data_IF_499994933238
#
_entry.id   IF_499994933238
#
_cell.length_a   1.000
_cell.length_b   1.000
_cell.length_c   1.000
_cell.angle_alpha   90.00
_cell.angle_beta   90.00
_cell.angle_gamma   90.00
#
_symmetry.space_group_name_H-M   'P 1'
#
loop_
_entity.id
_entity.type
_entity.pdbx_description
1 polymer ?
#
# COMPACT_ATOMS: atom_id res chain seq x y z
N UNK A 1 -26.30 14.76 -5.70
CA UNK A 1 -25.04 13.53 -5.77
C UNK A 1 -23.86 14.65 -6.03
N UNK A 2 -23.06 14.99 -4.80
CA UNK A 2 -21.51 14.97 -5.77
C UNK A 2 -20.84 14.15 -6.37
N UNK A 3 -20.99 14.14 -7.55
CA UNK A 3 -19.71 12.96 -8.56
C UNK A 3 -18.12 13.91 -7.76
N UNK A 4 -18.07 12.92 -7.20
CA UNK A 4 -16.27 13.25 -6.64
C UNK A 4 -15.26 13.33 -8.28
N UNK A 5 -15.05 14.41 -8.18
CA UNK A 5 -13.89 14.51 -9.53
C UNK A 5 -12.49 14.23 -8.87
N UNK A 6 -12.38 13.71 -7.57
CA UNK A 6 -11.41 13.84 -6.32
C UNK A 6 -10.19 13.09 -6.74
N UNK A 7 -10.04 12.43 -8.03
CA UNK A 7 -9.29 11.28 -8.15
C UNK A 7 -8.18 12.71 -9.42
N UNK A 8 -8.40 13.88 -9.97
CA UNK A 8 -7.70 14.59 -10.42
C UNK A 8 -6.83 16.28 -10.11
N UNK A 9 -7.81 16.52 -9.03
CA UNK A 9 -7.15 17.64 -8.16
C UNK A 9 -5.94 17.54 -6.75
N UNK A 10 -6.32 16.02 -6.56
CA UNK A 10 -4.96 15.83 -5.35
C UNK A 10 -3.46 15.49 -5.84
N UNK A 11 -2.42 16.73 -6.03
CA UNK A 11 -1.67 16.39 -6.17
C UNK A 11 -0.83 15.62 -5.03
N UNK A 12 0.08 14.07 -5.41
CA UNK A 12 0.63 13.50 -4.78
C UNK A 12 2.24 14.57 -4.22
N UNK A 13 2.38 14.90 -3.25
CA UNK A 13 3.72 15.17 -2.84
C UNK A 13 4.28 14.11 -2.20
N UNK A 14 5.60 13.94 -3.13
CA UNK A 14 6.06 12.56 -2.37
C UNK A 14 7.20 12.86 -1.03
N UNK A 15 6.27 12.26 -0.16
CA UNK A 15 7.30 12.07 1.10
C UNK A 15 8.50 10.69 1.12
N UNK A 16 9.63 10.89 1.39
CA UNK A 16 10.52 9.35 0.82
C UNK A 16 10.31 8.44 1.76
N UNK A 17 9.26 8.22 2.74
CA UNK A 17 9.46 7.13 3.40
C UNK A 17 7.46 6.85 3.97
N UNK A 18 7.12 7.48 3.10
CA UNK A 18 5.63 7.38 3.17
C UNK A 18 4.59 8.18 2.16
N UNK A 19 3.44 7.25 2.03
CA UNK A 19 2.73 8.13 0.87
C UNK A 19 2.09 9.21 1.68
N UNK A 20 1.99 10.45 0.87
CA UNK A 20 1.14 11.49 1.14
C UNK A 20 0.49 12.12 -0.15
N UNK A 21 -0.43 12.54 0.68
CA UNK A 21 -1.94 13.53 -0.43
C UNK A 21 -1.98 15.24 0.07
N UNK A 22 -1.95 15.90 -1.26
CA UNK A 22 -2.29 16.98 -0.33
C UNK A 22 -3.22 17.75 -2.01
N UNK A 23 -3.83 18.74 -1.22
CA UNK A 23 -5.05 19.14 -2.41
C UNK A 23 -4.12 21.05 -2.80
N UNK A 24 -5.04 21.33 -3.75
CA UNK A 24 -4.40 23.27 -4.17
C UNK A 24 -4.42 23.59 -2.98
N UNK A 25 -5.13 23.69 -1.88
CA UNK A 25 -4.85 24.67 -0.59
C UNK A 25 -3.96 24.56 0.35
N UNK A 26 -3.16 23.68 -0.39
CA UNK A 26 -1.74 23.23 1.11
C UNK A 26 -1.82 22.37 2.03
N UNK A 27 -3.02 21.76 2.56
CA UNK A 27 -3.65 21.17 2.95
C UNK A 27 -2.73 19.33 2.84
N UNK A 28 -2.61 18.67 3.97
CA UNK A 28 -2.19 17.45 3.72
C UNK A 28 -1.95 16.51 4.48
N UNK A 29 -2.14 15.31 4.45
CA UNK A 29 -2.31 14.29 4.74
C UNK A 29 -0.63 12.66 4.89
N UNK A 30 -0.57 12.24 6.09
CA UNK A 30 0.49 11.33 5.42
C UNK A 30 0.43 10.40 6.05
N UNK A 31 1.07 9.35 5.39
CA UNK A 31 0.99 7.79 6.01
C UNK A 31 0.07 7.13 5.83
N UNK A 32 -0.52 7.57 4.33
CA UNK A 32 -2.35 7.20 4.56
C UNK A 32 -2.05 5.35 3.66
N UNK A 33 -1.10 4.72 3.47
CA UNK A 33 -0.79 3.46 2.59
C UNK A 33 -1.51 2.51 3.03
N UNK A 34 -1.55 2.09 4.40
CA UNK A 34 -1.89 1.21 5.70
C UNK A 34 -3.11 0.94 5.44
N UNK A 35 -4.36 2.41 5.44
CA UNK A 35 -5.49 2.59 5.59
C UNK A 35 -6.25 2.28 4.38
N UNK A 36 -4.96 2.65 3.34
CA UNK A 36 -5.56 2.48 1.96
C UNK A 36 -5.61 1.12 1.22
N UNK A 37 -4.07 0.10 2.15
CA UNK A 37 -4.59 -1.26 1.70
C UNK A 37 -5.15 -2.09 2.56
N UNK A 38 -6.05 -1.44 3.52
CA UNK A 38 -6.97 -1.95 3.88
C UNK A 38 -8.10 -2.25 3.43
N UNK A 39 -8.43 -0.91 2.87
CA UNK A 39 -9.98 0.07 2.13
C UNK A 39 -9.72 -0.60 0.61
N UNK A 40 -8.67 -0.85 0.12
CA UNK A 40 -8.51 -1.65 -0.73
C UNK A 40 -9.18 -3.14 -0.67
N UNK A 41 -8.36 -3.86 0.14
CA UNK A 41 -8.78 -5.25 0.19
C UNK A 41 -10.00 -5.78 0.78
N UNK A 42 -10.88 -5.02 1.48
CA UNK A 42 -12.03 -4.90 2.08
C UNK A 42 -13.14 -4.82 1.04
N UNK A 43 -12.67 -4.03 0.02
CA UNK A 43 -13.58 -3.59 -1.11
C UNK A 43 -14.67 -2.49 -0.49
N UNK A 44 -13.78 -1.38 0.14
CA UNK A 44 -14.56 -0.49 0.63
C UNK A 44 -14.29 1.04 -0.55
N UNK A 45 -15.24 1.22 -1.45
CA UNK A 45 -15.20 1.93 -2.50
C UNK A 45 -15.43 3.48 -1.99
N UNK A 46 -16.84 3.75 -1.16
CA UNK A 46 -17.24 4.81 -0.67
C UNK A 46 -16.69 5.27 0.82
N UNK A 47 -16.29 6.20 1.31
CA UNK A 47 -16.16 6.30 2.94
C UNK A 47 -15.90 7.50 3.07
N UNK A 48 -16.36 8.15 4.03
CA UNK A 48 -15.86 9.09 4.44
C UNK A 48 -14.96 9.56 5.85
N UNK A 49 -13.51 10.09 5.68
CA UNK A 49 -12.56 10.19 6.78
C UNK A 49 -12.57 11.17 7.60
N UNK A 50 -12.74 11.47 8.69
CA UNK A 50 -12.32 12.61 9.14
C UNK A 50 -11.61 12.80 10.24
N UNK A 51 -10.43 13.41 9.88
CA UNK A 51 -8.94 13.41 10.47
C UNK A 51 -8.18 15.03 11.01
N UNK A 52 -8.11 14.29 12.51
CA UNK A 52 -7.40 16.01 12.80
C UNK A 52 -6.18 16.61 13.18
N UNK A 53 -5.14 15.27 12.24
CA UNK A 53 -4.07 15.63 12.19
C UNK A 53 -3.53 15.43 10.64
N UNK A 54 -2.33 15.97 10.82
CA UNK A 54 -1.68 16.07 9.30
C UNK A 54 -1.11 14.29 9.02
N UNK A 55 -1.43 13.22 9.85
CA UNK A 55 -0.80 12.24 9.31
C UNK A 55 -2.37 11.00 9.84
N UNK A 56 -2.26 10.02 9.24
CA UNK A 56 -3.10 8.78 9.32
C UNK A 56 -2.27 7.97 11.04
N UNK A 57 -3.04 7.56 12.01
CA UNK A 57 -2.31 6.94 12.81
C UNK A 57 -1.68 5.93 12.85
N UNK A 58 -0.24 5.56 12.73
CA UNK A 58 0.27 4.37 12.26
C UNK A 58 -0.07 3.03 13.26
N UNK A 59 -0.71 3.10 14.24
CA UNK A 59 -1.25 1.94 14.98
C UNK A 59 -0.44 1.50 15.39
N UNK A 60 -0.33 -0.20 14.80
CA UNK A 60 0.71 -1.30 15.34
C UNK A 60 1.90 -1.07 14.34
N UNK A 61 1.76 -0.65 12.96
CA UNK A 61 2.48 -0.58 12.51
C UNK A 61 1.60 -1.52 10.98
N UNK A 62 0.86 -1.74 10.98
CA UNK A 62 0.60 -3.23 10.00
C UNK A 62 -0.96 -2.40 9.65
N UNK A 63 -1.88 -2.96 8.37
CA UNK A 63 -3.51 -2.70 8.33
C UNK A 63 -4.61 -3.50 9.41
N UNK A 64 -3.78 -4.68 10.41
CA UNK A 64 -4.53 -4.88 11.02
C UNK A 64 -6.02 -4.28 12.17
N UNK A 65 -5.32 -3.47 12.46
CA UNK A 65 -6.29 -2.91 13.35
C UNK A 65 -7.16 -1.71 12.46
N UNK A 66 -7.07 -1.34 10.89
CA UNK A 66 -7.89 -0.81 10.21
C UNK A 66 -8.52 -2.01 9.42
N UNK A 67 -8.06 -3.01 9.59
CA UNK A 67 -9.34 -4.39 9.06
C UNK A 67 -10.25 -4.84 10.49
N UNK A 68 -9.79 -4.78 11.42
CA UNK A 68 -10.48 -5.17 12.34
C UNK A 68 -11.74 -4.09 12.38
N UNK A 69 -11.46 -2.71 12.23
CA UNK A 69 -12.15 -1.33 12.75
C UNK A 69 -13.54 -1.77 11.47
N UNK A 70 -12.64 -1.75 9.87
CA UNK A 70 -13.70 -2.13 8.79
C UNK A 70 -14.98 -3.21 9.70
N UNK A 71 -14.40 -4.54 9.95
CA UNK A 71 -15.07 -6.20 9.77
C UNK A 71 -16.05 -5.19 10.90
N UNK A 72 -15.77 -5.01 11.99
CA UNK A 72 -16.66 -4.45 12.86
C UNK A 72 -18.19 -3.85 12.65
N UNK A 73 -18.59 -3.30 11.50
CA UNK A 73 -19.36 -2.41 11.13
C UNK A 73 -20.08 -3.55 9.68
N UNK A 74 -21.08 -2.70 9.74
CA UNK A 74 -21.60 -3.50 8.79
C UNK A 74 -21.03 -2.49 7.30
N UNK A 75 -21.64 -2.93 5.84
CA UNK A 75 -21.08 -2.64 4.68
C UNK A 75 -22.78 -2.01 3.97
N UNK A 76 -22.96 -1.19 3.76
CA UNK A 76 -24.19 -0.89 2.68
C UNK A 76 -23.65 -1.69 1.34
N UNK A 77 -24.59 -2.24 0.42
CA UNK A 77 -23.58 -2.51 -0.71
C UNK A 77 -24.32 -1.80 -2.00
N UNK A 78 -23.13 -1.37 -2.37
CA UNK A 78 -24.01 0.09 -3.84
C UNK A 78 -24.13 -0.79 -5.08
N UNK A 79 -25.52 -0.53 -5.31
CA UNK A 79 -25.96 -1.54 -6.61
C UNK A 79 -25.20 -1.00 -8.11
N UNK A 80 -24.43 0.34 -7.84
CA UNK A 80 -23.62 1.17 -8.54
C UNK A 80 -22.42 0.32 -9.35
N UNK A 81 -22.17 -0.28 -10.69
CA UNK A 81 -21.43 -0.45 -11.10
C UNK A 81 -19.96 0.34 -10.58
N UNK A 82 -19.07 -0.30 -10.19
CA UNK A 82 -17.62 -0.02 -10.08
C UNK A 82 -16.54 0.14 -11.56
N UNK A 83 -15.90 1.34 -11.34
CA UNK A 83 -14.78 1.52 -12.60
C UNK A 83 -13.62 0.81 -12.01
N UNK A 84 -12.93 0.13 -13.42
CA UNK A 84 -12.25 -0.85 -12.98
C UNK A 84 -10.89 -0.59 -14.04
N UNK A 85 -9.64 -0.06 -13.79
CA UNK A 85 -8.22 -0.15 -14.39
C UNK A 85 -7.65 -1.59 -15.23
N UNK A 86 -8.18 -1.81 -16.39
CA UNK A 86 -7.11 -3.07 -16.52
C UNK A 86 -6.38 -2.84 -17.60
N UNK A 87 -5.44 -3.37 -17.50
CA UNK A 87 -3.59 -2.99 -17.83
C UNK A 87 -3.89 -3.36 -19.68
N UNK A 88 -4.17 -3.11 -20.45
CA UNK A 88 -4.16 -3.84 -21.85
C UNK A 88 -2.34 -4.41 -22.49
N UNK A 89 -1.28 -3.55 -21.97
CA UNK A 89 0.27 -3.59 -22.39
C UNK A 89 0.99 -3.59 -20.98
N UNK A 90 2.25 -3.72 -21.04
CA UNK A 90 3.35 -3.84 -20.46
C UNK A 90 3.65 -2.58 -20.70
N UNK A 91 3.97 -2.01 -19.06
CA UNK A 91 4.46 -0.41 -18.61
C UNK A 91 5.45 -0.96 -17.80
N UNK A 92 6.59 -0.26 -18.28
CA UNK A 92 7.98 -0.55 -17.05
C UNK A 92 8.16 0.89 -16.77
N UNK A 93 8.40 1.37 -15.18
CA UNK A 93 9.56 2.34 -14.50
C UNK A 93 10.80 1.73 -14.10
N UNK A 94 12.26 2.21 -14.20
CA UNK A 94 13.29 2.06 -13.27
C UNK A 94 13.62 3.40 -13.17
N UNK A 95 14.41 2.97 -11.72
CA UNK A 95 14.90 3.97 -11.34
C UNK A 95 16.40 3.11 -10.54
N UNK A 96 17.79 3.02 -10.97
CA UNK A 96 18.51 2.80 -10.44
C UNK A 96 18.49 1.04 -10.62
N UNK A 97 18.97 0.18 -9.62
CA UNK A 97 18.38 -1.09 -8.84
C UNK A 97 16.36 -1.25 -8.77
N UNK A 98 15.99 -0.21 -8.86
CA UNK A 98 14.60 -0.04 -8.55
C UNK A 98 13.83 -0.55 -9.83
N UNK A 99 12.59 -1.30 -9.58
CA UNK A 99 11.67 -1.03 -10.77
C UNK A 99 10.61 -1.22 -10.30
N UNK A 100 9.12 -1.15 -11.27
CA UNK A 100 7.94 -1.88 -11.30
C UNK A 100 7.56 -2.13 -12.58
N UNK A 101 7.14 -2.97 -12.52
CA UNK A 101 6.40 -3.55 -14.35
C UNK A 101 4.63 -3.69 -13.94
N UNK A 102 4.15 -3.34 -15.01
CA UNK A 102 2.51 -3.40 -14.93
C UNK A 102 2.14 -4.52 -16.58
N UNK A 103 1.70 -5.72 -15.98
CA UNK A 103 1.36 -6.13 -17.29
C UNK A 103 -0.23 -6.73 -17.47
N UNK A 104 -0.72 -6.91 -18.38
CA UNK A 104 -1.82 -7.31 -18.51
C UNK A 104 -2.23 -8.69 -17.88
N UNK A 105 -3.06 -9.02 -16.98
CA UNK A 105 -3.85 -10.12 -16.57
C UNK A 105 -5.29 -10.16 -16.94
N UNK A 106 -5.91 -11.58 -16.89
CA UNK A 106 -7.24 -11.74 -17.28
C UNK A 106 -8.48 -10.95 -16.64
N UNK A 107 -8.37 -11.71 -14.80
CA UNK A 107 -9.44 -11.30 -14.02
C UNK A 107 -8.42 -11.29 -12.64
N UNK A 108 -7.49 -10.84 -12.83
CA UNK A 108 -6.97 -10.82 -11.24
C UNK A 108 -6.17 -9.71 -10.87
N UNK A 109 -5.71 -9.42 -9.77
CA UNK A 109 -4.66 -8.39 -9.37
C UNK A 109 -3.91 -9.48 -8.74
N UNK A 110 -2.61 -8.97 -9.29
CA UNK A 110 -1.32 -10.02 -8.85
C UNK A 110 -0.02 -9.00 -8.67
N UNK A 111 0.54 -9.15 -7.64
CA UNK A 111 1.28 -8.08 -6.84
C UNK A 111 2.55 -9.39 -6.59
N UNK A 112 3.59 -9.58 -7.47
CA UNK A 112 4.97 -10.02 -7.35
C UNK A 112 6.00 -8.75 -6.74
N UNK A 113 6.68 -9.34 -5.51
CA UNK A 113 7.34 -8.29 -5.03
C UNK A 113 8.55 -8.94 -3.99
N UNK A 114 9.58 -8.18 -4.81
CA UNK A 114 10.89 -8.68 -4.25
C UNK A 114 11.73 -7.15 -3.60
N UNK A 115 12.43 -7.85 -2.15
CA UNK A 115 13.27 -6.76 -1.63
C UNK A 115 14.38 -7.74 -2.09
N UNK A 116 15.67 -6.45 -1.79
CA UNK A 116 17.27 -7.31 -1.53
C UNK A 116 17.76 -6.25 -0.34
N UNK A 117 18.13 -6.62 0.94
CA UNK A 117 18.99 -5.93 2.27
C UNK A 117 19.98 -6.71 1.93
N UNK A 118 20.99 -5.93 2.23
CA UNK A 118 22.32 -6.59 2.26
C UNK A 118 22.45 -6.85 4.23
N UNK A 119 21.48 -6.59 4.79
CA UNK A 119 21.30 -7.23 6.33
C UNK A 119 21.21 -8.72 5.97
N UNK A 120 21.65 -9.48 6.79
CA UNK A 120 21.86 -11.32 7.13
C UNK A 120 20.27 -11.70 7.23
N UNK A 121 19.63 -10.48 8.38
CA UNK A 121 18.33 -11.21 8.38
C UNK A 121 17.28 -11.28 7.51
N UNK A 122 17.14 -9.71 7.02
CA UNK A 122 16.14 -9.37 5.97
C UNK A 122 16.49 -10.19 4.34
N UNK A 123 17.76 -10.16 4.50
CA UNK A 123 18.51 -10.89 3.14
C UNK A 123 17.34 -10.14 1.81
N UNK A 124 17.30 -10.94 0.81
CA UNK A 124 16.38 -10.84 -0.40
C UNK A 124 15.23 -11.55 0.35
N UNK A 125 13.90 -11.43 -0.11
CA UNK A 125 12.91 -12.50 0.08
C UNK A 125 11.98 -11.91 -1.25
N UNK A 126 11.24 -12.57 -1.48
CA UNK A 126 10.06 -12.69 -3.02
C UNK A 126 8.58 -13.43 -2.22
N UNK A 127 8.00 -12.25 -2.51
CA UNK A 127 6.29 -13.24 -2.53
C UNK A 127 5.54 -12.88 -3.60
N UNK A 128 4.75 -13.03 -3.76
CA UNK A 128 3.09 -12.68 -4.77
C UNK A 128 2.22 -13.24 -4.42
N UNK A 129 1.48 -12.53 -4.29
CA UNK A 129 -0.01 -12.48 -4.01
C UNK A 129 -1.08 -12.05 -4.88
N UNK A 130 -2.26 -13.02 -5.22
CA UNK A 130 -3.28 -12.43 -5.78
C UNK A 130 -4.46 -11.83 -4.94
N UNK A 131 -4.73 -10.51 -5.14
CA UNK A 131 -5.20 -9.88 -4.17
C UNK A 131 -6.81 -10.38 -4.40
N UNK A 132 -6.99 -11.05 -5.38
CA UNK A 132 -8.57 -11.40 -5.19
C UNK A 132 -9.06 -12.41 -4.91
N UNK A 133 -8.08 -13.42 -4.80
CA UNK A 133 -8.34 -14.95 -4.64
C UNK A 133 -7.31 -15.54 -3.18
N UNK A 134 -6.65 -15.10 -3.13
CA UNK A 134 -5.57 -15.25 -1.43
C UNK A 134 -5.73 -14.73 -0.24
N UNK A 135 -5.89 -15.47 0.76
CA UNK A 135 -6.07 -15.00 2.10
C UNK A 135 -5.05 -13.98 2.24
N UNK A 136 -5.22 -13.03 2.50
CA UNK A 136 -4.39 -11.26 2.48
C UNK A 136 -4.03 -11.41 4.01
N UNK A 137 -4.47 -12.25 4.92
CA UNK A 137 -4.47 -11.94 6.63
C UNK A 137 -2.86 -12.15 6.94
N UNK A 138 -2.14 -12.81 6.59
CA UNK A 138 -0.45 -12.72 6.48
C UNK A 138 0.29 -10.93 6.04
N UNK A 139 -0.40 -10.79 4.95
CA UNK A 139 0.08 -9.23 4.33
C UNK A 139 -0.26 -8.19 5.42
N UNK A 140 -2.15 -8.18 5.89
CA UNK A 140 -2.51 -7.01 6.57
C UNK A 140 -1.85 -7.04 8.03
N UNK A 141 -1.51 -8.61 8.58
CA UNK A 141 -0.78 -8.23 9.55
C UNK A 141 0.70 -7.87 10.17
N UNK A 142 1.07 -7.94 8.51
CA UNK A 142 3.11 -7.67 8.29
C UNK A 142 3.19 -6.49 8.73
N UNK A 143 3.76 -6.06 9.67
CA UNK A 143 4.89 -4.19 10.47
C UNK A 143 5.30 -3.53 9.75
N UNK A 144 5.30 -2.73 9.00
CA UNK A 144 6.62 -2.05 8.69
C UNK A 144 7.64 -2.46 9.83
N UNK A 145 8.86 -1.68 8.98
CA UNK A 145 10.33 -2.20 9.54
C UNK A 145 11.71 -1.02 8.81
N UNK A 146 12.27 -1.02 9.82
CA UNK A 146 13.08 -0.42 9.53
C UNK A 146 14.87 -0.92 10.07
N UNK A 147 15.89 -0.22 9.55
CA UNK A 147 16.86 -0.76 9.89
C UNK A 147 17.54 0.25 11.37
N UNK A 148 17.98 -0.54 12.28
CA UNK A 148 18.33 0.50 13.33
C UNK A 148 19.49 1.55 12.94
N UNK A 149 20.55 1.39 12.27
CA UNK A 149 21.31 2.62 11.53
C UNK A 149 20.55 3.67 10.82
N UNK A 150 19.36 3.25 10.42
CA UNK A 150 18.52 3.98 9.33
C UNK A 150 17.75 5.41 10.51
N UNK A 151 17.91 5.21 12.19
CA UNK A 151 16.96 5.87 12.74
C UNK A 151 17.23 7.04 12.91
N UNK A 152 18.51 7.03 13.33
CA UNK A 152 19.05 8.53 13.10
C UNK A 152 18.94 9.45 11.82
N UNK A 153 18.97 8.70 10.58
CA UNK A 153 18.71 9.64 9.67
C UNK A 153 17.51 10.31 9.32
N UNK A 154 16.53 9.23 9.83
CA UNK A 154 15.03 9.14 9.91
C UNK A 154 14.69 10.45 10.90
N UNK A 155 15.14 10.45 11.90
CA UNK A 155 15.28 11.87 13.36
C UNK A 155 15.32 13.01 13.01
N UNK A 156 17.03 13.34 12.04
CA UNK A 156 17.25 14.27 11.45
C UNK A 156 16.44 14.49 10.55
N UNK A 157 15.68 13.81 9.66
CA UNK A 157 14.81 14.27 8.71
C UNK A 157 13.20 14.68 9.09
N UNK A 158 12.97 14.64 10.27
CA UNK A 158 11.98 15.01 11.45
C UNK A 158 10.92 13.70 11.07
N UNK A 159 11.20 12.48 10.52
CA UNK A 159 10.18 11.24 10.11
C UNK A 159 10.30 10.71 11.56
N UNK A 160 9.28 9.14 11.46
CA UNK A 160 9.25 8.57 12.55
C UNK A 160 9.25 8.90 14.40
N UNK A 161 8.43 10.55 14.52
CA UNK A 161 8.22 10.96 15.47
C UNK A 161 7.76 9.87 16.50
N UNK A 162 6.53 9.53 15.96
CA UNK A 162 5.71 8.23 17.03
C UNK A 162 6.47 6.97 16.56
N UNK A 163 7.85 6.70 16.13
CA UNK A 163 8.03 5.42 15.71
C UNK A 163 8.23 4.82 16.96
N UNK A 164 8.37 3.32 17.18
CA UNK A 164 8.24 3.05 18.61
C UNK A 164 8.53 1.33 18.18
N UNK A 165 9.01 0.52 19.38
CA UNK A 165 8.98 -0.56 18.98
C UNK A 165 7.57 -1.67 19.34
N UNK A 166 6.98 -0.62 19.42
CA UNK A 166 5.54 -1.24 19.34
C UNK A 166 4.66 -1.27 18.03
N UNK A 167 5.17 -0.33 17.42
CA UNK A 167 4.34 -0.30 16.17
C UNK A 167 5.42 -0.08 14.72
N UNK A 168 6.61 -0.63 14.83
CA UNK A 168 7.93 -0.91 13.52
C UNK A 168 8.94 -1.99 14.00
N UNK A 169 8.90 -2.88 13.69
CA UNK A 169 10.19 -3.94 13.41
C UNK A 169 11.35 -3.24 13.36
N UNK A 170 12.32 -3.07 14.22
CA UNK A 170 13.78 -2.51 14.56
C UNK A 170 14.86 -3.78 14.20
N UNK A 171 15.01 -3.92 13.08
CA UNK A 171 16.49 -5.04 13.11
C UNK A 171 17.52 -4.16 13.14
N UNK A 172 18.77 -4.85 14.00
CA UNK A 172 20.01 -4.13 14.24
C UNK A 172 20.96 -5.59 13.80
N UNK A 173 21.60 -5.44 12.72
CA UNK A 173 22.39 -6.64 12.32
C UNK A 173 21.47 -7.62 12.14
N UNK A 174 22.04 -8.64 12.80
CA UNK A 174 21.14 -10.34 12.48
C UNK A 174 19.98 -10.33 13.71
N UNK A 175 19.64 -9.12 14.92
CA UNK A 175 18.68 -9.29 15.52
C UNK A 175 17.69 -8.60 15.53
N UNK A 176 16.23 -8.82 15.83
CA UNK A 176 14.74 -7.84 15.91
C UNK A 176 15.17 -7.48 17.51
N UNK A 177 14.82 -6.09 17.77
CA UNK A 177 15.05 -5.41 18.90
C UNK A 177 13.69 -5.66 19.62
N UNK A 178 12.39 -5.95 18.87
CA UNK A 178 11.47 -5.95 19.70
C UNK A 178 10.81 -7.35 20.37
N UNK A 179 9.96 -7.48 21.16
CA UNK A 179 10.00 -8.56 22.19
C UNK A 179 9.26 -9.73 21.35
N UNK A 180 8.00 -8.89 20.53
CA UNK A 180 7.56 -9.99 19.97
C UNK A 180 8.34 -10.76 18.29
N UNK A 181 8.57 -11.33 18.20
CA UNK A 181 9.03 -12.09 16.92
C UNK A 181 7.85 -11.71 16.12
N UNK A 182 8.33 -12.06 14.45
CA UNK A 182 7.64 -12.12 13.29
C UNK A 182 6.80 -12.52 13.42
N UNK A 183 5.36 -11.97 12.65
CA UNK A 183 4.24 -12.18 12.80
C UNK A 183 3.71 -13.58 11.64
N UNK A 184 4.76 -13.38 10.51
CA UNK A 184 5.38 -14.88 9.62
C UNK A 184 6.70 -14.28 8.92
N UNK A 185 7.00 -15.49 8.17
CA UNK A 185 8.15 -16.00 7.91
C UNK A 185 8.25 -15.07 6.86
N UNK A 186 7.52 -14.16 6.18
CA UNK A 186 7.92 -12.95 5.06
C UNK A 186 7.09 -11.93 5.34
N UNK A 187 6.59 -11.28 6.45
CA UNK A 187 6.83 -10.24 7.41
C UNK A 187 7.49 -9.03 6.27
N UNK A 188 8.51 -8.84 6.21
CA UNK A 188 8.77 -7.92 5.46
C UNK A 188 8.66 -7.68 4.13
N UNK A 189 8.63 -8.79 3.40
CA UNK A 189 8.28 -8.38 1.78
C UNK A 189 6.69 -8.36 1.65
N UNK A 190 5.88 -8.75 2.61
CA UNK A 190 4.48 -8.71 2.72
C UNK A 190 3.94 -7.52 3.04
N UNK A 191 5.21 -7.03 3.98
CA UNK A 191 4.49 -5.44 4.21
C UNK A 191 4.73 -4.67 3.11
N UNK A 192 5.95 -4.42 2.71
CA UNK A 192 6.04 -4.24 1.20
C UNK A 192 4.90 -4.17 0.04
N UNK A 193 4.46 -5.28 0.16
CA UNK A 193 2.87 -5.78 -1.01
C UNK A 193 1.66 -4.76 -0.32
N UNK A 194 1.93 -4.65 1.00
CA UNK A 194 0.89 -4.05 1.89
C UNK A 194 0.78 -2.73 1.31
N UNK A 195 1.87 -1.95 1.14
CA UNK A 195 2.47 -0.74 0.99
C UNK A 195 2.27 0.02 -0.42
N UNK A 196 2.43 -1.21 -1.42
CA UNK A 196 1.88 -1.18 -2.93
C UNK A 196 0.83 -1.39 -2.63
N UNK A 197 -0.04 -1.97 -2.24
CA UNK A 197 -1.29 -1.99 -2.52
C UNK A 197 -2.14 -1.17 -2.12
N UNK A 198 -2.01 -0.34 -0.94
CA UNK A 198 -2.63 1.04 -0.55
C UNK A 198 -1.74 1.79 -1.77
N UNK A 199 -0.82 1.96 -2.40
CA UNK A 199 -0.63 2.90 -3.11
C UNK A 199 -1.08 3.28 -4.85
N UNK A 200 -1.48 1.50 -4.83
CA UNK A 200 -2.48 1.61 -6.47
C UNK A 200 -3.39 2.24 -5.91
N UNK A 201 -4.18 1.85 -4.77
CA UNK A 201 -5.47 2.58 -4.21
C UNK A 201 -5.84 3.84 -4.32
N UNK A 202 -4.71 5.09 -4.81
CA UNK A 202 -4.58 6.43 -5.23
C UNK A 202 -5.07 6.49 -6.24
N UNK A 203 -4.76 5.23 -7.04
CA UNK A 203 -5.74 5.82 -8.74
C UNK A 203 -6.96 5.84 -9.23
N UNK A 204 -7.70 5.95 -7.38
CA UNK A 204 -9.15 5.76 -7.65
C UNK A 204 -10.01 4.85 -7.70
N UNK A 205 -9.55 3.63 -8.18
CA UNK A 205 -9.88 2.13 -8.93
C UNK A 205 -9.28 0.73 -8.12
N UNK A 206 -10.07 0.13 -8.46
CA UNK A 206 -9.70 -1.32 -8.53
C UNK A 206 -9.09 -1.70 -9.74
N UNK A 207 -8.10 -2.32 -9.76
CA UNK A 207 -7.27 -2.78 -11.07
C UNK A 207 -6.89 -4.36 -11.64
N UNK A 208 -7.08 -4.40 -12.66
CA UNK A 208 -6.73 -5.95 -13.09
C UNK A 208 -5.36 -5.97 -13.89
N UNK A 209 -4.64 -6.73 -13.33
CA UNK A 209 -3.46 -6.98 -14.06
C UNK A 209 -2.39 -7.74 -13.17
N UNK A 210 -0.97 -7.62 -13.51
CA UNK A 210 0.12 -8.20 -12.98
C UNK A 210 1.33 -6.59 -12.50
N UNK A 211 1.02 -6.76 -11.11
CA UNK A 211 2.09 -5.35 -10.50
C UNK A 211 3.74 -6.78 -10.13
N UNK A 212 5.16 -6.29 -11.04
CA UNK A 212 5.84 -7.09 -10.45
C UNK A 212 7.25 -5.99 -10.30
N UNK A 213 7.38 -5.68 -8.66
CA UNK A 213 8.02 -4.95 -8.03
C UNK A 213 9.34 -5.51 -7.75
N UNK A 214 10.66 -5.07 -8.01
CA UNK A 214 12.30 -5.29 -7.42
C UNK A 214 12.40 -3.96 -6.78
N UNK A 215 12.96 -3.95 -5.40
CA UNK A 215 13.17 -3.02 -4.49
C UNK A 215 12.48 -1.50 -4.22
N UNK A 216 11.25 -1.69 -4.84
CA UNK A 216 9.90 -0.36 -5.03
C UNK A 216 10.11 -0.10 -3.81
N UNK A 217 8.81 0.98 -3.68
CA UNK A 217 8.53 1.62 -2.98
C UNK A 217 7.34 2.65 -3.28
N UNK A 218 7.14 3.91 -2.47
CA UNK A 218 6.19 4.73 -2.74
C UNK A 218 6.16 5.11 -4.17
N UNK A 219 7.51 5.98 -4.34
CA UNK A 219 8.02 6.72 -5.30
C UNK A 219 8.04 5.94 -6.05
N UNK A 220 8.73 4.64 -6.50
CA UNK A 220 8.41 3.71 -7.73
C UNK A 220 7.18 3.74 -8.13
N UNK A 221 6.02 3.20 -7.01
CA UNK A 221 4.93 3.19 -7.76
C UNK A 221 4.29 4.06 -7.97
N UNK A 222 4.90 5.10 -7.53
CA UNK A 222 3.56 6.25 -7.57
C UNK A 222 4.10 6.79 -9.35
N UNK A 223 5.38 6.60 -9.69
CA UNK A 223 6.01 7.00 -10.82
C UNK A 223 5.32 6.02 -11.86
N UNK A 224 5.05 4.40 -11.44
CA UNK A 224 4.65 3.53 -12.26
C UNK A 224 3.00 4.09 -12.73
N UNK A 225 2.73 4.24 -11.44
CA UNK A 225 1.25 4.23 -11.57
C UNK A 225 0.55 5.88 -12.67
N UNK A 226 1.68 6.83 -12.43
CA UNK A 226 1.95 8.18 -13.79
C UNK A 226 2.29 7.83 -15.17
N UNK A 227 2.60 6.78 -15.42
CA UNK A 227 2.72 5.86 -16.90
C UNK A 227 1.77 5.00 -17.56
N UNK A 228 0.66 4.86 -16.65
CA UNK A 228 -0.82 3.95 -17.01
C UNK A 228 -1.48 4.83 -17.66
N UNK A 229 -1.39 4.69 -19.39
CA UNK A 229 -2.88 5.12 -19.90
C UNK A 229 -4.03 4.43 -19.45
N UNK A 230 -4.80 5.31 -19.18
CA UNK A 230 -5.84 5.04 -18.36
C UNK A 230 -7.27 4.54 -19.61
N UNK A 231 -7.06 3.61 -19.89
CA UNK A 231 -8.48 2.75 -20.12
C UNK A 231 -9.33 2.30 -19.42
N UNK A 232 -10.78 2.80 -19.31
CA UNK A 232 -11.37 2.30 -18.09
C UNK A 232 -12.34 1.36 -18.94
N UNK A 233 -12.14 0.26 -18.12
CA UNK A 233 -13.77 -0.77 -18.35
C UNK A 233 -14.35 -0.67 -17.33
N UNK A 234 -15.95 -1.09 -17.61
CA UNK A 234 -16.95 -0.54 -16.94
C UNK A 234 -17.42 -1.55 -16.79
N UNK A 235 -16.92 -2.80 -15.27
CA UNK A 235 -17.44 -3.82 -15.01
C UNK A 235 -18.31 -3.92 -14.24
N UNK A 236 -19.34 -4.33 -14.38
CA UNK A 236 -20.53 -4.82 -13.56
C UNK A 236 -20.17 -6.07 -13.01
N UNK A 237 -19.46 -6.07 -11.29
CA UNK A 237 -19.61 -7.22 -11.07
C UNK A 237 -20.57 -7.81 -10.31
N UNK A 238 -20.91 -9.06 -10.52
CA UNK A 238 -22.04 -9.02 -9.47
C UNK A 238 -21.56 -9.44 -8.34
N UNK A 239 -22.08 -9.16 -7.25
CA UNK A 239 -21.77 -9.05 -5.95
C UNK A 239 -21.84 -10.13 -5.82
N UNK A 240 -20.56 -11.01 -5.47
CA UNK A 240 -20.14 -12.63 -4.81
C UNK A 240 -19.25 -12.56 -4.18
N UNK A 241 -19.56 -12.16 -2.90
CA UNK A 241 -18.74 -12.31 -1.72
C UNK A 241 -19.57 -12.41 -0.71
N UNK A 242 -20.08 -13.64 -0.88
CA UNK A 242 -20.88 -14.24 0.29
C UNK A 242 -19.98 -15.13 1.56
#
# INVERSE_FOLDING_TARGET
PRTSSAASDVYKRQASYCTKISNDHGVSISTIEHLMAALYGKGVDNLLIEIDSEEVPILDGSSKNFIEAIESVNFEISEQPIKIITIDKEIVYEEGEKSISFKPSKISLEIDFEIKFKNELIKTQKNNINVYMDDLSDMYNSRTFCLYEDIEKLKNLNLAKGGSLDNAIVVKQNKILNKEKLRNEKEFVNHKILDCLGDLYLSGFKMVGKISSCQGGHHVTNQGLRKLPVSYTHLTLPTMFE
#
